data_IF_698642553956
#
_entry.id   IF_698642553956
#
_cell.length_a   1.000
_cell.length_b   1.000
_cell.length_c   1.000
_cell.angle_alpha   90.00
_cell.angle_beta   90.00
_cell.angle_gamma   90.00
#
_symmetry.space_group_name_H-M   'P 1'
#
loop_
_entity.id
_entity.type
_entity.pdbx_description
1 polymer ?
#
# COMPACT_ATOMS: atom_id res chain seq x y z
N UNK A 1 -6.28 -4.78 2.20
CA UNK A 1 -4.61 -5.65 2.32
C UNK A 1 -4.03 -5.17 3.61
N UNK A 2 -3.92 -6.66 4.36
CA UNK A 2 -3.10 -6.35 5.77
C UNK A 2 -2.00 -7.03 6.04
N UNK A 3 -1.41 -6.33 7.01
CA UNK A 3 -0.21 -6.91 7.33
C UNK A 3 -0.12 -6.93 8.85
N UNK A 4 0.41 -8.47 9.59
CA UNK A 4 0.30 -8.16 10.86
C UNK A 4 2.13 -7.81 11.21
N UNK A 5 1.67 -6.57 12.63
CA UNK A 5 2.25 -5.66 13.54
C UNK A 5 2.70 -6.71 14.33
N UNK A 6 4.58 -6.77 14.31
CA UNK A 6 5.49 -7.97 15.01
C UNK A 6 5.24 -7.02 16.68
N UNK A 7 4.89 -6.25 16.65
CA UNK A 7 4.54 -5.49 17.99
C UNK A 7 3.52 -4.95 18.52
N UNK A 8 2.76 -5.70 19.00
CA UNK A 8 0.67 -5.33 18.95
C UNK A 8 0.96 -4.12 19.94
N UNK A 9 -0.14 -3.10 18.99
CA UNK A 9 -0.12 -1.95 20.69
C UNK A 9 -1.80 -2.06 21.32
N UNK A 10 -1.48 -2.27 22.42
CA UNK A 10 -2.74 -2.38 23.51
C UNK A 10 -2.59 -1.41 24.25
N UNK A 11 -4.07 -0.74 23.59
CA UNK A 11 -4.61 0.72 24.58
C UNK A 11 -5.67 -0.22 25.66
N UNK A 12 -5.06 0.05 27.34
CA UNK A 12 -5.90 -0.01 28.15
C UNK A 12 -7.09 0.88 28.39
N UNK A 13 -8.43 0.13 28.05
CA UNK A 13 -9.60 1.12 28.33
C UNK A 13 -10.88 -0.38 28.74
N UNK A 14 -12.00 0.33 28.98
CA UNK A 14 -12.79 -0.57 29.64
C UNK A 14 -12.76 -1.67 28.62
N UNK A 15 -12.81 -1.64 27.16
CA UNK A 15 -12.65 -2.62 26.29
C UNK A 15 -11.15 -2.71 25.82
N UNK A 16 -10.51 -3.12 26.58
CA UNK A 16 -9.04 -3.17 26.12
C UNK A 16 -9.34 -4.11 24.32
N UNK A 17 -8.63 -3.00 23.36
CA UNK A 17 -8.29 -3.32 22.00
C UNK A 17 -6.77 -3.69 21.82
N UNK A 18 -6.16 -4.91 21.42
CA UNK A 18 -4.98 -4.75 20.72
C UNK A 18 -4.70 -4.69 19.08
N UNK A 19 -4.13 -3.75 18.99
CA UNK A 19 -3.72 -3.08 17.84
C UNK A 19 -2.47 -3.95 16.84
N UNK A 20 -2.92 -4.96 16.23
CA UNK A 20 -1.74 -5.56 15.74
C UNK A 20 -1.88 -6.33 13.64
N UNK A 21 -2.26 -5.07 13.24
CA UNK A 21 -2.57 -5.71 11.87
C UNK A 21 -2.28 -3.97 11.24
N UNK A 22 -1.57 -4.34 10.04
CA UNK A 22 -1.01 -2.84 9.26
C UNK A 22 -1.99 -3.18 8.13
N UNK A 23 -2.76 -2.15 8.30
CA UNK A 23 -3.44 -1.76 6.84
C UNK A 23 -3.13 -0.80 5.68
N UNK A 24 -3.02 -1.56 4.46
CA UNK A 24 -2.41 -0.72 2.99
C UNK A 24 -3.91 0.18 3.18
N UNK A 25 -3.74 1.77 3.77
CA UNK A 25 -5.02 2.70 3.05
C UNK A 25 -4.73 3.61 1.81
N UNK A 26 -3.53 3.42 1.23
CA UNK A 26 -3.42 4.16 0.12
C UNK A 26 -1.93 3.83 -0.38
N UNK A 27 -2.08 3.65 -2.22
CA UNK A 27 -0.57 3.18 -2.92
C UNK A 27 -1.16 4.71 -3.86
N UNK A 28 0.27 4.83 -3.51
CA UNK A 28 0.36 6.25 -4.74
C UNK A 28 1.66 5.35 -5.89
N UNK A 29 1.34 5.56 -7.15
CA UNK A 29 2.66 5.24 -8.01
C UNK A 29 2.58 6.26 -9.22
N UNK A 30 3.39 7.37 -9.19
CA UNK A 30 4.26 8.02 -10.50
C UNK A 30 4.44 7.63 -11.43
N UNK A 31 3.41 7.57 -12.34
CA UNK A 31 3.83 6.64 -13.39
C UNK A 31 4.43 7.52 -14.54
N UNK A 32 4.47 8.81 -14.30
CA UNK A 32 5.13 9.94 -15.11
C UNK A 32 6.58 9.30 -14.49
N UNK A 33 7.33 9.68 -13.97
CA UNK A 33 8.60 9.14 -13.45
C UNK A 33 8.95 7.82 -13.52
N UNK A 34 8.10 6.71 -13.97
CA UNK A 34 8.85 5.43 -14.21
C UNK A 34 9.85 5.57 -15.67
N UNK A 35 9.37 6.64 -16.36
CA UNK A 35 10.16 7.00 -17.86
C UNK A 35 11.22 7.44 -17.41
N UNK A 36 11.61 8.02 -15.94
CA UNK A 36 13.42 8.76 -15.87
C UNK A 36 13.76 7.39 -14.82
N UNK A 37 14.50 8.40 -14.61
CA UNK A 37 15.54 7.57 -13.65
C UNK A 37 15.49 7.52 -12.29
N UNK A 38 13.76 8.19 -11.73
CA UNK A 38 13.47 8.11 -9.97
C UNK A 38 11.68 8.29 -9.77
N UNK A 39 11.26 6.91 -10.06
CA UNK A 39 9.99 6.55 -10.24
C UNK A 39 9.87 6.62 -8.86
N UNK A 40 8.84 6.88 -8.50
CA UNK A 40 8.50 7.26 -7.23
C UNK A 40 7.09 6.29 -6.56
N UNK A 41 7.10 5.62 -5.65
CA UNK A 41 5.83 4.60 -5.19
C UNK A 41 5.92 4.96 -3.28
N UNK A 42 4.57 5.39 -3.44
CA UNK A 42 4.59 5.95 -2.36
C UNK A 42 3.08 4.95 -1.39
N UNK A 43 3.68 4.20 -0.17
CA UNK A 43 2.69 3.44 0.28
C UNK A 43 1.94 3.80 1.77
N UNK A 44 1.05 4.18 2.14
CA UNK A 44 0.80 4.79 3.10
C UNK A 44 -0.11 3.09 4.07
N UNK A 45 0.71 2.85 5.18
CA UNK A 45 -0.08 1.96 6.04
C UNK A 45 -1.02 2.92 7.53
N UNK A 46 -1.94 1.71 7.63
CA UNK A 46 -2.56 2.44 9.24
C UNK A 46 -3.16 1.31 10.05
N UNK A 47 -2.62 1.45 11.44
CA UNK A 47 -2.52 0.67 12.27
C UNK A 47 -4.10 0.51 12.85
N UNK A 48 -4.14 -0.97 12.86
CA UNK A 48 -5.65 -1.17 13.03
C UNK A 48 -6.30 -2.78 13.90
N UNK A 49 -7.40 -3.39 14.63
CA UNK A 49 -7.53 -4.36 14.49
C UNK A 49 -8.53 -4.92 13.69
N UNK A 50 -8.64 -6.16 13.79
CA UNK A 50 -9.80 -6.49 12.59
C UNK A 50 -10.99 -7.69 13.50
N UNK A 51 -12.10 -6.64 13.18
CA UNK A 51 -13.36 -7.45 14.39
C UNK A 51 -13.35 -8.70 13.71
N UNK A 52 -14.52 -9.41 14.10
CA UNK A 52 -14.91 -10.87 13.86
C UNK A 52 -15.37 -10.90 12.11
N UNK A 53 -15.37 -9.62 11.72
CA UNK A 53 -16.10 -9.64 10.16
C UNK A 53 -14.94 -9.32 9.26
N UNK A 54 -13.96 -9.07 10.17
CA UNK A 54 -12.67 -8.99 9.14
C UNK A 54 -12.42 -7.83 8.82
N UNK A 55 -13.57 -6.64 9.70
CA UNK A 55 -13.53 -5.10 8.97
C UNK A 55 -12.35 -4.12 10.18
N UNK A 56 -11.23 -3.68 9.55
CA UNK A 56 -10.94 -2.72 10.51
C UNK A 56 -10.96 -1.47 11.16
N UNK A 57 -10.81 -1.81 12.76
CA UNK A 57 -11.30 -0.72 13.56
C UNK A 57 -9.63 0.01 13.89
N UNK A 58 -9.61 1.63 13.41
CA UNK A 58 -8.09 2.45 13.12
C UNK A 58 -8.24 2.95 14.78
N UNK A 59 -6.31 2.42 14.42
CA UNK A 59 -5.61 3.48 15.84
C UNK A 59 -6.16 4.87 15.43
N UNK A 60 -6.19 5.72 16.40
CA UNK A 60 -6.18 7.70 16.21
C UNK A 60 -4.95 8.19 15.31
N UNK A 61 -3.63 7.51 15.72
CA UNK A 61 -2.61 8.25 15.63
C UNK A 61 -1.68 7.68 15.04
N UNK A 62 -1.48 6.27 14.68
CA UNK A 62 -0.64 5.15 14.50
C UNK A 62 -0.86 5.29 12.75
N UNK A 63 0.35 5.86 12.05
CA UNK A 63 0.17 5.48 10.68
C UNK A 63 1.95 5.51 10.03
N UNK A 64 2.20 4.96 9.34
CA UNK A 64 3.17 5.16 8.50
C UNK A 64 3.26 4.99 7.46
N UNK A 65 4.78 5.60 6.52
CA UNK A 65 4.73 5.80 4.93
C UNK A 65 6.21 5.30 4.55
N UNK A 66 5.94 4.33 3.45
CA UNK A 66 6.51 3.72 2.57
C UNK A 66 7.07 4.75 1.34
N UNK A 67 8.14 5.14 1.60
CA UNK A 67 8.46 5.84 0.14
C UNK A 67 9.40 5.77 -0.97
N UNK A 68 9.58 5.12 -1.57
CA UNK A 68 10.30 4.26 -2.59
C UNK A 68 10.78 5.59 -3.72
N UNK A 69 11.81 5.99 -3.77
CA UNK A 69 12.58 6.83 -4.86
C UNK A 69 13.42 5.88 -5.71
N UNK A 70 13.86 5.74 -6.59
CA UNK A 70 14.71 5.55 -7.38
C UNK A 70 14.31 3.87 -7.54
N UNK A 71 13.17 3.18 -7.93
CA UNK A 71 12.57 2.46 -7.99
C UNK A 71 13.22 1.45 -9.20
N UNK A 72 14.35 2.12 -10.09
CA UNK A 72 14.84 1.22 -10.86
C UNK A 72 16.02 0.53 -10.34
N UNK A 73 17.10 0.96 -9.33
CA UNK A 73 17.44 0.58 -8.11
C UNK A 73 17.28 -0.69 -7.41
N UNK A 74 15.66 -0.07 -6.70
CA UNK A 74 15.31 -0.76 -5.86
C UNK A 74 14.54 -2.55 -6.73
N UNK A 75 13.97 -2.20 -7.81
CA UNK A 75 13.26 -3.56 -8.40
C UNK A 75 14.48 -4.04 -9.15
N UNK A 76 16.06 -3.47 -9.57
CA UNK A 76 16.97 -4.80 -10.16
C UNK A 76 16.85 -5.62 -8.80
N UNK A 77 16.97 -5.34 -8.01
CA UNK A 77 16.77 -6.75 -6.44
C UNK A 77 15.58 -7.80 -6.39
N UNK A 78 14.56 -6.64 -6.81
CA UNK A 78 13.27 -7.18 -6.95
C UNK A 78 12.29 -7.47 -8.27
N UNK A 79 13.06 -8.59 -9.21
CA UNK A 79 12.38 -8.48 -9.82
C UNK A 79 10.97 -8.30 -10.26
N UNK A 80 10.18 -9.18 -9.15
CA UNK A 80 8.95 -9.31 -9.09
C UNK A 80 7.96 -8.11 -9.05
N UNK A 81 8.95 -7.54 -7.80
CA UNK A 81 8.06 -6.00 -7.88
C UNK A 81 8.15 -5.48 -9.28
N UNK A 82 9.00 -5.09 -9.84
CA UNK A 82 9.07 -4.78 -11.59
C UNK A 82 8.09 -5.04 -12.50
N UNK A 83 7.92 -6.37 -12.30
CA UNK A 83 7.00 -7.11 -12.85
C UNK A 83 5.59 -6.73 -12.55
N UNK A 84 4.97 -6.66 -11.26
CA UNK A 84 3.42 -6.83 -10.77
C UNK A 84 3.33 -5.13 -11.08
N UNK A 85 4.86 -3.81 -11.07
CA UNK A 85 3.94 -2.62 -11.21
C UNK A 85 3.95 -2.38 -12.84
N UNK A 86 4.67 -3.06 -13.56
CA UNK A 86 4.20 -2.67 -15.02
C UNK A 86 2.77 -3.74 -15.50
N UNK A 87 2.77 -5.06 -15.05
CA UNK A 87 1.33 -5.80 -15.07
C UNK A 87 0.53 -4.41 -14.82
N UNK A 88 0.41 -3.98 -13.64
CA UNK A 88 -0.68 -3.19 -13.05
C UNK A 88 -0.69 -1.48 -13.82
N UNK A 89 0.38 -1.06 -14.74
CA UNK A 89 0.46 0.13 -15.97
C UNK A 89 -0.77 -0.59 -16.68
N UNK A 90 0.10 -1.71 -17.55
CA UNK A 90 -1.06 -2.40 -18.26
C UNK A 90 -2.17 -2.64 -18.36
N UNK A 91 -2.36 -3.26 -17.41
CA UNK A 91 -4.02 -3.80 -16.69
C UNK A 91 -5.05 -2.35 -16.66
N UNK A 92 -4.22 -1.20 -16.11
CA UNK A 92 -4.93 -0.20 -16.22
C UNK A 92 -5.51 0.78 -17.64
N UNK A 93 -4.23 0.43 -18.08
CA UNK A 93 -4.62 1.06 -19.79
C UNK A 93 -5.47 0.22 -20.25
N UNK A 94 -5.71 -0.77 -20.20
CA UNK A 94 -6.89 -1.85 -20.45
C UNK A 94 -8.22 -1.34 -19.92
N UNK A 95 -8.32 -1.28 -18.90
CA UNK A 95 -9.19 -0.80 -18.17
C UNK A 95 -9.59 0.96 -18.98
N UNK A 96 -8.87 1.68 -18.82
CA UNK A 96 -8.94 2.96 -19.22
C UNK A 96 -9.74 3.16 -20.70
N UNK A 97 -9.40 2.01 -22.05
CA UNK A 97 -9.94 1.44 -22.99
C UNK A 97 -11.33 1.13 -22.81
N UNK A 98 -11.36 -0.30 -21.98
CA UNK A 98 -12.65 -0.66 -21.73
C UNK A 98 -13.65 0.22 -21.63
N UNK A 99 -13.64 1.44 -20.42
CA UNK A 99 -14.84 2.41 -19.78
C UNK A 99 -14.85 3.43 -20.59
N UNK A 100 -14.32 3.45 -21.79
CA UNK A 100 -14.35 4.36 -22.46
C UNK A 100 -13.75 5.98 -22.04
N UNK A 101 -12.92 5.94 -21.10
CA UNK A 101 -12.23 6.94 -20.75
C UNK A 101 -10.88 7.51 -21.71
N UNK A 102 -10.00 6.26 -22.54
CA UNK A 102 -9.55 6.10 -23.59
C UNK A 102 -10.28 5.81 -25.05
N UNK A 103 -10.00 6.12 -25.72
CA UNK A 103 -10.22 6.13 -27.27
C UNK A 103 -9.49 5.11 -27.89
#
# INVERSE_FOLDING_TARGET
MRISKDNPIVIPASDEKTYDTWWVENIILDATLIASTEPILVVDYRLCYLDEESKPHFHPNERRRLHLRDMFTFMSDKPELYETVWNAVSVLGNIGKDTGVLD
#
